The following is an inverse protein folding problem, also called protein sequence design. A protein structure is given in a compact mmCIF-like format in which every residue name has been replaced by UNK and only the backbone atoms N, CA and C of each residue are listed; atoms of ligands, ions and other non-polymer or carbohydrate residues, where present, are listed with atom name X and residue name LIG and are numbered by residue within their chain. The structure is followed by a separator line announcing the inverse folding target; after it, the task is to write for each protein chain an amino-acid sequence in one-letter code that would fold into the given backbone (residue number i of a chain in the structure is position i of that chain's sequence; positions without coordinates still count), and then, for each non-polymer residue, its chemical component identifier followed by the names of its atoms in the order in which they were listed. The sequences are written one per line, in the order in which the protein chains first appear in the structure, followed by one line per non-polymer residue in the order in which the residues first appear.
data_IF_238491293952
#
_entry.id   IF_238491293952
#
_cell.length_a   1.000
_cell.length_b   1.000
_cell.length_c   1.000
_cell.angle_alpha   90.00
_cell.angle_beta   90.00
_cell.angle_gamma   90.00
#
_symmetry.space_group_name_H-M   'P 1'
#
loop_
_entity.id
_entity.type
_entity.pdbx_description
1 polymer ?
#
# COMPACT_ATOMS: atom_id res chain seq x y z
N UNK A 1 -6.82 -14.71 15.87
CA UNK A 1 -6.44 -13.57 15.58
C UNK A 1 -5.00 -13.04 15.76
N UNK A 2 -4.56 -12.90 14.70
CA UNK A 2 -3.41 -12.46 14.56
C UNK A 2 -2.97 -11.09 13.62
N UNK A 3 -2.13 -10.38 14.31
CA UNK A 3 -2.01 -9.09 13.72
C UNK A 3 -0.43 -8.95 13.59
N UNK A 4 0.12 -9.37 11.98
CA UNK A 4 1.41 -9.06 11.58
C UNK A 4 2.02 -8.33 10.40
N UNK A 5 3.14 -8.42 9.76
CA UNK A 5 4.00 -7.98 9.06
C UNK A 5 4.45 -8.44 7.86
N UNK A 6 4.84 -7.87 6.73
CA UNK A 6 5.78 -8.96 5.46
C UNK A 6 5.75 -7.42 4.21
N UNK A 7 7.15 -7.96 3.78
CA UNK A 7 7.94 -7.22 2.93
C UNK A 7 7.85 -7.96 1.73
N UNK A 8 8.91 -7.66 0.33
CA UNK A 8 9.82 -8.36 -0.25
C UNK A 8 10.97 -8.18 -1.12
N UNK A 9 11.59 -8.52 -1.74
CA UNK A 9 13.18 -8.08 -2.80
C UNK A 9 13.52 -9.34 -3.41
N UNK A 10 14.31 -9.05 -4.65
CA UNK A 10 15.43 -9.84 -4.84
C UNK A 10 16.47 -10.21 -4.41
N UNK A 11 17.52 -11.12 -5.31
CA UNK A 11 18.84 -10.88 -5.53
C UNK A 11 19.42 -12.24 -6.70
N UNK A 12 19.99 -12.71 -6.41
CA UNK A 12 20.18 -14.40 -6.46
C UNK A 12 19.16 -15.27 -5.62
N UNK A 13 18.82 -14.73 -4.55
CA UNK A 13 18.06 -14.74 -3.48
C UNK A 13 17.59 -13.69 -2.83
N UNK A 14 16.00 -13.19 -2.50
CA UNK A 14 15.03 -12.33 -2.84
C UNK A 14 14.94 -11.86 -1.11
N UNK A 15 15.35 -10.44 -0.77
CA UNK A 15 15.27 -10.15 0.53
C UNK A 15 14.79 -8.53 0.70
N UNK A 16 14.06 -8.53 1.94
CA UNK A 16 12.75 -8.17 1.59
C UNK A 16 12.09 -6.83 2.45
N UNK A 17 11.09 -5.90 1.65
CA UNK A 17 10.34 -4.43 2.31
C UNK A 17 8.84 -4.46 2.23
N UNK A 18 8.36 -3.57 3.29
CA UNK A 18 6.48 -3.86 3.60
C UNK A 18 5.76 -2.53 3.95
N UNK A 19 4.29 -3.13 3.89
CA UNK A 19 3.92 -2.05 4.28
C UNK A 19 2.89 -1.94 5.39
N UNK A 20 1.98 -1.13 5.86
CA UNK A 20 1.11 -0.68 6.91
C UNK A 20 0.47 -1.71 7.12
N UNK A 21 0.72 -2.94 7.44
CA UNK A 21 -0.46 -3.83 8.53
C UNK A 21 -0.40 -5.60 7.73
N UNK A 22 0.55 -5.91 6.96
CA UNK A 22 0.53 -7.22 5.94
C UNK A 22 0.81 -8.51 6.95
N UNK A 23 1.42 -9.55 6.39
CA UNK A 23 1.98 -10.59 7.73
C UNK A 23 3.11 -11.59 6.95
N UNK A 24 3.80 -12.27 7.79
CA UNK A 24 4.82 -13.00 7.30
C UNK A 24 5.01 -14.14 6.79
N UNK A 25 3.53 -14.80 7.31
CA UNK A 25 2.41 -15.40 6.53
C UNK A 25 1.99 -14.66 4.96
N UNK A 26 1.18 -13.49 4.79
CA UNK A 26 0.47 -13.80 4.09
C UNK A 26 1.25 -13.74 2.88
N UNK A 27 2.02 -13.38 2.47
CA UNK A 27 2.91 -13.53 1.06
C UNK A 27 3.70 -14.86 0.95
N UNK A 28 3.38 -16.22 1.73
CA UNK A 28 3.88 -17.36 1.56
C UNK A 28 3.80 -17.49 0.25
N UNK A 29 2.10 -17.60 -0.33
CA UNK A 29 2.10 -17.27 -1.83
C UNK A 29 3.31 -17.13 -2.96
N UNK A 30 3.44 -15.94 -2.53
CA UNK A 30 4.24 -14.96 -3.74
C UNK A 30 5.64 -15.74 -3.18
N UNK A 31 6.23 -16.10 -1.97
CA UNK A 31 7.73 -16.72 -2.02
C UNK A 31 7.34 -17.98 -2.61
N UNK A 32 6.47 -18.80 -2.54
CA UNK A 32 6.53 -20.56 -2.82
C UNK A 32 5.97 -20.04 -4.82
N UNK A 33 5.84 -19.04 -5.27
CA UNK A 33 5.50 -18.30 -7.05
C UNK A 33 7.08 -18.16 -6.92
N UNK A 34 7.87 -17.60 -6.54
CA UNK A 34 9.17 -17.01 -6.84
C UNK A 34 10.40 -18.29 -6.93
N UNK A 35 10.57 -18.95 -5.39
CA UNK A 35 10.80 -20.23 -5.56
C UNK A 35 10.23 -21.29 -6.51
N UNK A 36 9.06 -21.29 -7.12
CA UNK A 36 8.74 -21.91 -8.61
C UNK A 36 9.28 -21.26 -9.87
N UNK A 37 9.93 -20.55 -9.57
CA UNK A 37 10.52 -19.70 -10.42
C UNK A 37 12.42 -19.69 -10.26
N UNK A 38 12.52 -20.76 -9.44
CA UNK A 38 13.61 -21.16 -9.01
C UNK A 38 14.38 -19.67 -8.22
N UNK A 39 13.83 -19.06 -7.83
CA UNK A 39 13.63 -17.40 -7.41
C UNK A 39 13.86 -17.72 -5.71
N UNK A 40 14.83 -18.25 -5.15
CA UNK A 40 15.07 -18.17 -3.35
C UNK A 40 14.48 -16.69 -2.73
N UNK A 41 13.58 -17.24 -1.35
CA UNK A 41 13.40 -15.80 -0.95
C UNK A 41 13.51 -15.95 0.46
N UNK A 42 13.52 -14.54 1.34
CA UNK A 42 13.78 -14.84 2.62
C UNK A 42 12.55 -13.59 3.11
N UNK A 43 11.88 -14.02 4.54
CA UNK A 43 11.11 -12.54 5.06
C UNK A 43 12.08 -11.59 5.86
N UNK A 44 11.91 -10.75 5.61
CA UNK A 44 12.13 -9.51 7.17
C UNK A 44 10.90 -9.61 8.21
N UNK A 45 11.27 -10.29 9.40
CA UNK A 45 10.74 -10.89 10.62
C UNK A 45 9.55 -9.74 11.00
N UNK A 46 8.43 -9.57 10.58
CA UNK A 46 7.79 -8.55 11.48
C UNK A 46 6.35 -8.90 12.12
N UNK A 47 5.89 -8.03 13.00
CA UNK A 47 4.18 -8.15 13.09
C UNK A 47 3.56 -6.67 13.38
N UNK A 48 2.59 -7.18 13.02
CA UNK A 48 1.31 -5.80 13.54
C UNK A 48 1.22 -5.22 14.86
N UNK A 49 1.75 -6.19 15.82
CA UNK A 49 2.14 -6.08 17.01
C UNK A 49 3.58 -5.53 17.12
N UNK A 50 4.13 -5.47 16.37
CA UNK A 50 5.70 -4.46 16.08
C UNK A 50 5.50 -3.28 15.57
N UNK A 51 4.30 -2.88 14.33
CA UNK A 51 3.43 -1.44 14.42
C UNK A 51 3.05 -0.96 15.98
N UNK A 52 2.33 -1.95 16.63
CA UNK A 52 2.06 -1.18 18.28
C UNK A 52 3.82 0.16 18.82
N UNK A 53 4.44 -0.08 18.27
CA UNK A 53 5.79 1.10 18.64
C UNK A 53 5.92 2.18 17.88
N UNK A 54 4.87 1.73 16.60
CA UNK A 54 4.48 3.48 15.92
C UNK A 54 3.63 4.21 16.63
N UNK A 55 2.99 3.73 17.90
CA UNK A 55 2.01 4.38 19.05
C UNK A 55 3.01 5.32 19.73
N UNK A 56 4.28 4.95 20.12
CA UNK A 56 5.07 5.70 20.71
C UNK A 56 5.86 7.10 20.02
N UNK A 57 5.14 7.31 18.71
CA UNK A 57 5.36 8.64 17.92
C UNK A 57 4.49 9.31 18.52
N UNK A 58 2.69 8.90 19.20
CA UNK A 58 1.87 9.55 19.68
C UNK A 58 2.32 10.55 20.82
N UNK A 59 3.85 10.02 21.78
CA UNK A 59 4.16 10.94 22.67
C UNK A 59 5.32 11.98 21.94
N UNK A 60 5.85 11.71 20.52
CA UNK A 60 6.50 12.84 20.18
C UNK A 60 6.12 14.19 19.24
N UNK A 61 5.77 15.36 20.34
CA UNK A 61 5.46 16.52 19.54
C UNK A 61 5.25 16.92 17.85
N UNK A 62 6.45 16.31 17.00
CA UNK A 62 6.35 15.90 16.11
C UNK A 62 5.76 14.97 14.97
N UNK A 63 4.87 14.38 15.74
CA UNK A 63 3.63 13.49 15.17
C UNK A 63 2.35 14.71 15.24
N UNK A 64 2.42 14.97 16.22
CA UNK A 64 1.15 15.97 16.09
C UNK A 64 1.69 17.84 14.91
N UNK A 65 2.56 17.87 14.84
CA UNK A 65 3.15 19.14 13.71
C UNK A 65 3.04 18.30 12.46
N UNK A 66 3.33 16.94 12.08
CA UNK A 66 3.41 16.26 10.77
C UNK A 66 4.59 16.45 10.28
N UNK A 67 5.35 16.17 11.51
CA UNK A 67 7.38 16.65 11.28
C UNK A 67 8.43 15.58 11.15
N UNK A 68 7.71 14.27 11.49
CA UNK A 68 8.14 13.29 11.83
C UNK A 68 9.70 13.05 10.93
N UNK A 69 10.70 12.07 11.38
CA UNK A 69 11.84 11.83 10.85
C UNK A 69 11.56 10.15 10.90
N UNK A 70 12.29 9.71 10.21
CA UNK A 70 12.71 8.25 10.46
C UNK A 70 13.18 7.59 11.24
N UNK A 71 14.03 8.67 11.93
CA UNK A 71 14.79 8.49 13.20
C UNK A 71 14.34 8.68 13.99
N UNK A 72 14.12 8.26 15.37
CA UNK A 72 14.35 7.28 15.83
C UNK A 72 12.52 6.26 15.82
N UNK A 73 11.63 6.89 15.19
CA UNK A 73 10.65 6.13 14.70
C UNK A 73 10.34 4.63 14.14
N UNK A 74 11.19 4.62 13.36
CA UNK A 74 11.55 3.34 12.15
C UNK A 74 12.54 2.44 12.85
N UNK A 75 13.37 2.96 13.53
CA UNK A 75 14.80 2.63 13.82
C UNK A 75 14.61 0.39 14.34
N UNK A 76 13.16 0.82 15.08
CA UNK A 76 13.13 -1.19 15.30
C UNK A 76 12.89 -1.78 13.55
N UNK A 77 12.43 -0.69 12.91
CA UNK A 77 11.95 -1.60 11.72
C UNK A 77 12.91 -1.15 10.48
N UNK A 78 13.69 -0.53 10.32
CA UNK A 78 15.23 -0.50 9.81
C UNK A 78 15.95 -1.68 10.40
N UNK A 79 16.07 -1.95 11.80
CA UNK A 79 16.69 -2.75 12.12
C UNK A 79 16.44 -4.69 11.79
N UNK A 80 15.01 -4.69 11.32
CA UNK A 80 14.40 -5.79 10.77
C UNK A 80 14.65 -5.86 9.49
N UNK A 81 14.46 -4.96 8.74
CA UNK A 81 15.16 -4.82 7.41
C UNK A 81 16.79 -5.00 7.36
N UNK A 82 17.28 -4.62 8.30
CA UNK A 82 19.10 -4.86 7.79
C UNK A 82 19.48 -6.73 8.22
N UNK A 83 19.00 -6.99 9.79
CA UNK A 83 18.40 -8.51 9.95
C UNK A 83 18.30 -9.14 8.63
N UNK A 84 17.30 -9.01 7.80
CA UNK A 84 16.92 -9.57 6.69
C UNK A 84 17.88 -9.18 5.55
N UNK A 85 18.33 -8.01 5.35
CA UNK A 85 19.82 -7.77 4.04
C UNK A 85 21.07 -8.19 4.40
N UNK A 86 21.50 -8.38 5.82
CA UNK A 86 22.61 -9.27 5.96
C UNK A 86 22.80 -10.82 5.54
N UNK A 87 21.83 -11.50 6.28
CA UNK A 87 21.02 -12.74 5.49
C UNK A 87 21.05 -12.94 4.30
N UNK A 88 20.36 -11.83 3.33
CA UNK A 88 20.68 -11.57 2.19
C UNK A 88 21.68 -11.73 1.13
N UNK A 89 23.10 -11.43 1.65
CA UNK A 89 24.25 -11.67 1.15
C UNK A 89 25.21 -12.54 1.69
N UNK A 90 24.80 -13.15 2.92
CA UNK A 90 25.15 -14.68 3.29
C UNK A 90 24.48 -15.58 2.09
N UNK A 91 23.02 -14.95 2.08
CA UNK A 91 22.72 -16.35 0.99
C UNK A 91 22.30 -15.95 -0.76
N UNK A 92 23.59 -15.06 -0.69
CA UNK A 92 23.79 -14.54 -2.70
C UNK A 92 25.21 -14.64 -2.84
N UNK A 93 26.07 -15.15 -1.69
CA UNK A 93 27.29 -15.60 -2.27
C UNK A 93 28.41 -14.01 -3.12
N UNK A 94 28.05 -13.07 -3.04
CA UNK A 94 28.41 -11.86 -3.53
C UNK A 94 27.47 -11.55 -4.58
N UNK A 95 26.11 -12.25 -5.14
CA UNK A 95 25.86 -11.44 -6.28
C UNK A 95 24.48 -10.40 -5.58
N UNK A 96 24.07 -9.24 -6.68
CA UNK A 96 23.33 -8.14 -6.54
C UNK A 96 22.04 -8.62 -5.28
N UNK A 97 21.30 -7.62 -4.77
CA UNK A 97 20.00 -8.13 -3.88
C UNK A 97 19.16 -6.83 -5.03
N UNK A 98 18.22 -6.72 -5.04
CA UNK A 98 16.62 -5.96 -5.56
C UNK A 98 15.57 -5.77 -5.07
N UNK A 99 15.22 -4.81 -3.88
CA UNK A 99 14.34 -4.58 -3.24
C UNK A 99 13.06 -4.47 -3.98
N UNK A 100 11.82 -5.19 -3.27
CA UNK A 100 10.40 -5.26 -3.64
C UNK A 100 9.35 -4.58 -2.59
N UNK A 101 8.98 -3.29 -2.55
CA UNK A 101 8.49 -2.68 -1.26
C UNK A 101 6.96 -2.59 -1.75
N UNK A 102 6.11 -3.28 -1.19
CA UNK A 102 4.46 -3.54 -0.95
C UNK A 102 3.75 -2.56 0.10
N UNK A 103 2.92 -1.72 -0.82
CA UNK A 103 2.55 -0.53 -0.04
C UNK A 103 3.29 0.28 0.53
N UNK A 104 3.59 0.95 1.88
CA UNK A 104 4.50 1.62 2.51
C UNK A 104 6.18 0.93 2.71
N UNK A 105 6.18 0.01 2.02
CA UNK A 105 7.35 -1.09 2.16
C UNK A 105 8.25 -0.12 0.89
N UNK A 106 7.62 0.53 0.05
CA UNK A 106 8.63 0.71 -1.51
C UNK A 106 9.52 2.50 -0.98
N UNK A 107 8.59 2.98 0.14
CA UNK A 107 9.21 4.42 0.27
C UNK A 107 10.20 4.08 1.68
N UNK A 108 9.50 3.09 2.61
CA UNK A 108 10.53 2.73 3.47
C UNK A 108 11.79 1.93 2.83
N UNK A 109 11.54 1.37 1.30
CA UNK A 109 12.82 0.93 1.32
C UNK A 109 13.90 1.94 0.43
N UNK A 110 13.28 3.25 0.51
CA UNK A 110 14.38 4.06 -0.47
C UNK A 110 14.81 4.76 1.28
N UNK A 111 14.07 4.94 2.41
CA UNK A 111 14.67 5.29 3.56
C UNK A 111 15.99 4.19 3.93
N UNK A 112 15.55 3.12 3.63
CA UNK A 112 17.05 2.36 3.87
C UNK A 112 17.83 2.70 3.61
N UNK A 113 17.82 1.95 2.17
CA UNK A 113 18.65 2.73 0.84
C UNK A 113 19.52 3.91 0.88
N UNK A 114 18.40 5.34 1.33
CA UNK A 114 19.50 6.29 1.73
C UNK A 114 20.83 5.88 2.92
N UNK A 115 19.79 5.54 3.96
CA UNK A 115 20.85 5.69 5.39
C UNK A 115 21.58 4.61 5.41
N UNK A 116 21.97 3.15 4.43
CA UNK A 116 22.39 1.90 4.60
C UNK A 116 23.28 2.16 3.59
N UNK A 117 22.84 2.68 2.39
CA UNK A 117 24.00 2.58 0.88
C UNK A 117 22.88 1.44 -0.35
N UNK A 118 23.52 1.42 -0.88
CA UNK A 118 22.76 0.66 -2.34
C UNK A 118 23.82 -0.16 -3.12
N UNK A 119 25.30 -0.22 -2.68
CA UNK A 119 26.08 -0.93 -3.57
C UNK A 119 25.94 -1.88 -3.51
N UNK A 120 25.43 -3.07 -2.81
CA UNK A 120 24.84 -4.22 -3.60
C UNK A 120 23.59 -4.43 -4.17
N UNK A 121 22.63 -3.57 -4.29
CA UNK A 121 21.51 -3.44 -5.05
C UNK A 121 21.10 -3.12 -5.81
N UNK A 122 20.69 -3.79 -7.09
CA UNK A 122 20.01 -3.68 -8.53
C UNK A 122 19.02 -3.25 -9.02
N UNK A 123 17.87 -3.31 -8.00
CA UNK A 123 16.58 -2.86 -8.13
C UNK A 123 15.94 -2.59 -6.80
N UNK A 124 14.82 -1.53 -7.11
CA UNK A 124 13.36 -1.40 -6.33
C UNK A 124 12.28 -1.68 -7.45
N UNK A 125 11.57 -2.61 -7.09
CA UNK A 125 10.70 -2.87 -7.61
C UNK A 125 9.73 -2.46 -6.17
N UNK A 126 8.55 -1.86 -6.92
CA UNK A 126 7.57 -1.78 -5.62
C UNK A 126 5.81 -1.51 -6.22
N UNK A 127 5.18 -2.34 -5.02
CA UNK A 127 3.54 -2.29 -5.68
C UNK A 127 2.20 -1.68 -4.62
N UNK A 128 1.95 -0.72 -5.32
CA UNK A 128 0.83 -0.34 -5.05
C UNK A 128 1.41 0.96 -3.51
N UNK A 129 2.57 1.27 -3.81
CA UNK A 129 3.39 2.11 -3.05
C UNK A 129 3.00 3.78 -2.91
N UNK A 130 2.50 4.44 -1.56
CA UNK A 130 2.46 6.00 -1.96
C UNK A 130 3.50 6.46 -1.92
N UNK A 131 4.30 6.95 -2.84
CA UNK A 131 5.75 7.48 -2.47
C UNK A 131 5.60 8.82 -2.65
N UNK A 132 4.72 9.46 -2.78
CA UNK A 132 4.49 10.94 -2.64
C UNK A 132 3.54 11.69 -1.48
N UNK A 133 3.90 12.54 -0.57
CA UNK A 133 3.49 13.13 0.34
C UNK A 133 2.40 13.63 -0.22
N UNK A 134 0.61 13.89 0.61
CA UNK A 134 -0.16 14.61 0.21
C UNK A 134 0.19 16.13 0.55
N UNK A 135 -1.05 17.09 -0.33
CA UNK A 135 -0.79 18.17 -0.74
C UNK A 135 -0.90 19.14 0.60
N UNK A 136 0.04 19.77 0.78
CA UNK A 136 0.19 20.15 1.83
C UNK A 136 -1.08 21.54 1.90
N UNK A 137 -1.64 21.31 3.37
CA UNK A 137 -3.12 22.93 3.78
C UNK A 137 -3.77 22.73 2.75
N UNK A 138 -4.62 21.27 2.01
CA UNK A 138 -5.83 20.82 1.64
C UNK A 138 -6.54 20.56 2.23
N UNK A 139 -7.80 21.30 2.59
CA UNK A 139 -8.83 21.10 3.33
C UNK A 139 -9.36 19.44 3.54
N UNK A 140 -9.54 18.99 4.89
CA UNK A 140 -10.08 18.08 5.08
C UNK A 140 -8.93 16.80 4.86
N UNK A 141 -7.88 17.31 4.34
CA UNK A 141 -6.97 16.08 4.30
C UNK A 141 -5.45 15.97 5.52
N UNK A 142 -5.27 14.68 6.02
CA UNK A 142 -4.37 14.72 7.17
C UNK A 142 -3.22 13.70 6.40
N UNK A 143 -2.06 14.07 6.45
CA UNK A 143 -1.00 13.56 6.51
C UNK A 143 -0.92 11.97 7.45
N UNK A 144 -1.36 10.83 6.91
CA UNK A 144 -1.39 9.66 7.65
C UNK A 144 0.32 9.12 8.06
N UNK A 145 1.34 9.82 7.34
CA UNK A 145 2.56 9.18 7.38
C UNK A 145 3.34 10.45 8.29
N UNK A 146 2.60 11.58 8.98
CA UNK A 146 2.70 12.32 9.60
C UNK A 146 4.36 13.14 9.43
N UNK A 147 4.39 13.48 8.40
CA UNK A 147 5.92 14.21 7.65
C UNK A 147 6.90 13.18 7.59
N UNK A 148 6.62 11.97 7.64
CA UNK A 148 7.91 10.67 7.02
C UNK A 148 7.89 10.69 5.17
N UNK A 149 6.77 10.86 4.53
CA UNK A 149 6.59 11.00 2.89
C UNK A 149 7.05 12.31 2.66
N UNK A 150 6.89 13.43 3.09
CA UNK A 150 7.87 15.08 2.92
C UNK A 150 9.53 14.91 3.79
N UNK A 151 9.82 13.67 4.20
CA UNK A 151 11.13 13.58 4.64
C UNK A 151 11.32 12.73 3.50
N UNK A 152 10.71 11.68 2.71
CA UNK A 152 11.12 10.30 1.77
C UNK A 152 11.66 11.66 0.15
N UNK A 153 11.16 12.68 0.41
CA UNK A 153 10.58 13.67 -0.94
C UNK A 153 11.58 14.37 -0.54
N UNK A 154 12.48 14.55 0.37
CA UNK A 154 13.75 15.46 0.29
C UNK A 154 14.79 15.25 0.40
N UNK A 155 15.00 14.14 0.97
CA UNK A 155 16.08 13.38 1.96
C UNK A 155 16.79 11.87 0.74
N UNK A 156 16.06 11.42 0.46
CA UNK A 156 15.96 10.05 -0.49
C UNK A 156 16.18 10.55 -1.78
N UNK A 157 17.20 9.52 -2.33
CA UNK A 157 17.54 10.16 -3.61
C UNK A 157 16.28 9.94 -4.72
N UNK A 158 16.56 10.69 -5.91
CA UNK A 158 15.16 10.56 -6.79
C UNK A 158 14.94 8.77 -7.23
N UNK A 159 14.39 8.08 -7.79
CA UNK A 159 14.54 7.19 -8.64
C UNK A 159 14.56 7.16 -10.08
N UNK A 160 15.41 6.35 -10.42
CA UNK A 160 16.49 5.95 -11.17
C UNK A 160 16.35 4.71 -12.25
N UNK A 161 16.94 4.31 -13.22
CA UNK A 161 16.75 3.42 -14.04
C UNK A 161 17.90 2.97 -15.07
N UNK A 162 18.83 2.96 -14.39
CA UNK A 162 20.37 2.47 -15.18
C UNK A 162 20.72 0.94 -15.49
N UNK A 163 21.91 0.73 -15.73
CA UNK A 163 21.91 -1.24 -16.02
C UNK A 163 22.33 -1.41 -14.14
N UNK A 164 22.81 -0.35 -13.67
CA UNK A 164 23.48 -0.63 -11.76
C UNK A 164 22.32 -0.65 -10.60
N UNK A 165 21.17 0.57 -11.41
CA UNK A 165 20.36 0.35 -10.23
C UNK A 165 19.09 0.75 -11.05
N UNK A 166 17.86 -0.18 -10.68
CA UNK A 166 16.67 -0.05 -11.34
C UNK A 166 15.01 0.21 -10.33
N UNK A 167 14.83 1.53 -10.75
CA UNK A 167 13.38 1.39 -9.90
C UNK A 167 12.23 0.82 -10.94
N UNK A 168 11.41 0.31 -10.23
CA UNK A 168 10.20 0.31 -11.14
C UNK A 168 9.06 -0.32 -10.09
N UNK A 169 7.79 0.23 -10.22
CA UNK A 169 6.69 0.96 -9.81
C UNK A 169 5.62 0.14 -10.41
N UNK A 170 5.16 -0.69 -10.11
CA UNK A 170 3.84 -1.19 -10.45
C UNK A 170 2.70 -0.60 -9.66
N UNK A 171 1.83 0.11 -10.20
CA UNK A 171 0.69 0.56 -9.86
C UNK A 171 -0.59 -0.66 -10.29
N UNK A 172 -1.81 -1.01 -9.53
CA UNK A 172 -2.86 -1.57 -9.71
C UNK A 172 -4.01 -0.44 -10.23
N UNK A 173 -4.93 -0.80 -11.38
CA UNK A 173 -5.99 0.30 -11.50
C UNK A 173 -6.81 -0.63 -11.58
N UNK A 174 -7.77 -0.97 -10.76
CA UNK A 174 -8.90 -1.49 -9.77
C UNK A 174 -10.29 -0.93 -10.26
N UNK A 175 -10.25 0.39 -9.43
CA UNK A 175 -11.50 1.38 -9.24
C UNK A 175 -10.90 2.82 -9.19
N UNK A 176 -11.95 3.51 -10.29
CA UNK A 176 -11.90 4.89 -10.12
C UNK A 176 -12.47 5.76 -9.08
N UNK A 177 -12.00 6.56 -8.24
CA UNK A 177 -12.38 7.00 -7.29
C UNK A 177 -13.65 8.28 -7.53
N UNK A 178 -14.51 8.69 -6.65
CA UNK A 178 -15.66 9.79 -6.61
C UNK A 178 -15.54 10.39 -5.69
N UNK A 179 -15.51 11.93 -5.99
CA UNK A 179 -16.20 12.91 -5.11
C UNK A 179 -17.41 13.29 -4.17
N UNK A 180 -17.04 12.80 -2.82
CA UNK A 180 -18.60 13.08 -2.03
C UNK A 180 -19.13 14.57 -2.69
N UNK A 181 -20.40 14.60 -3.62
CA UNK A 181 -20.81 15.72 -3.71
C UNK A 181 -21.85 16.03 -2.27
N UNK A 182 -21.81 17.57 -2.46
CA UNK A 182 -22.61 18.03 -1.28
C UNK A 182 -23.93 17.58 -1.27
N UNK A 183 -24.95 17.47 -0.21
CA UNK A 183 -26.02 16.26 -0.30
C UNK A 183 -27.49 17.74 -1.14
N UNK A 184 -27.71 17.42 -1.89
CA UNK A 184 -28.97 17.39 -1.72
C UNK A 184 -29.49 16.22 -1.53
N UNK A 185 -30.83 16.49 -0.58
CA UNK A 185 -31.68 15.97 0.64
C UNK A 185 -31.64 14.51 -0.03
N UNK A 186 -30.64 13.18 0.91
CA UNK A 186 -31.51 12.13 0.65
C UNK A 186 -32.54 12.06 1.79
N UNK A 187 -33.58 11.68 1.53
CA UNK A 187 -34.74 11.65 1.93
C UNK A 187 -34.75 10.22 2.68
N UNK A 188 -34.65 9.36 4.03
CA UNK A 188 -34.52 8.87 4.37
C UNK A 188 -35.77 8.25 5.06
N UNK A 189 -36.57 7.28 3.88
CA UNK A 189 -37.53 6.81 4.41
C UNK A 189 -37.32 5.58 5.40
N UNK A 190 -37.49 5.96 6.50
CA UNK A 190 -37.37 4.82 7.76
C UNK A 190 -38.48 3.60 7.23
N UNK A 191 -37.90 2.69 6.49
CA UNK A 191 -39.00 1.58 6.62
C UNK A 191 -38.76 0.59 7.64
N UNK A 192 -40.18 0.70 8.30
CA UNK A 192 -40.30 0.22 9.55
C UNK A 192 -41.03 -1.51 8.58
N UNK A 193 -40.46 -2.72 9.32
CA UNK A 193 -41.24 -4.09 8.36
C UNK A 193 -43.01 -4.41 8.93
N UNK A 194 -43.64 -4.34 8.39
CA UNK A 194 -45.11 -4.44 8.71
C UNK A 194 -45.18 -6.30 7.74
N UNK A 195 -45.93 -6.88 8.03
CA UNK A 195 -45.98 -8.28 7.58
C UNK A 195 -47.35 -8.60 7.06
N UNK A 196 -47.56 -9.55 6.11
CA UNK A 196 -48.78 -10.23 5.32
C UNK A 196 -48.45 -10.34 3.90
N UNK A 197 -48.62 -11.44 3.37
CA UNK A 197 -48.18 -11.91 2.33
C UNK A 197 -49.07 -11.46 0.73
N UNK A 198 -48.18 -11.34 -0.16
CA UNK A 198 -49.38 -11.80 -1.24
C UNK A 198 -47.82 -12.29 -2.57
N UNK A 199 -48.48 -12.71 -3.02
CA UNK A 199 -47.15 -13.48 -4.65
C UNK A 199 -46.46 -12.73 -5.28
N UNK A 200 -45.37 -13.43 -5.35
CA UNK A 200 -44.24 -13.51 -6.91
C UNK A 200 -44.88 -12.36 -8.05
N UNK A 201 -44.22 -11.77 -8.81
CA UNK A 201 -43.81 -11.12 -9.76
C UNK A 201 -42.32 -11.30 -9.77
N UNK A 202 -41.76 -12.58 -11.11
CA UNK A 202 -40.48 -12.55 -11.47
C UNK A 202 -39.88 -11.55 -12.30
N UNK A 203 -40.35 -10.95 -12.88
CA UNK A 203 -40.25 -9.18 -13.65
C UNK A 203 -39.36 -8.02 -13.13
N UNK A 204 -40.01 -8.11 -11.73
CA UNK A 204 -39.49 -6.86 -11.06
C UNK A 204 -37.87 -7.23 -10.49
N UNK A 205 -36.93 -8.56 -10.33
CA UNK A 205 -35.73 -8.64 -9.92
C UNK A 205 -34.73 -7.98 -10.37
N UNK A 206 -34.85 -7.75 -11.71
CA UNK A 206 -33.84 -6.90 -12.61
C UNK A 206 -32.82 -5.82 -12.39
N UNK A 207 -34.33 -4.67 -12.19
CA UNK A 207 -33.97 -3.29 -12.20
C UNK A 207 -33.65 -3.21 -10.60
N UNK A 208 -33.85 -3.87 -9.45
CA UNK A 208 -33.63 -3.94 -7.94
C UNK A 208 -31.75 -4.14 -7.72
N UNK A 209 -31.72 -5.48 -8.66
CA UNK A 209 -30.06 -5.79 -8.42
C UNK A 209 -29.37 -4.66 -9.16
N UNK A 210 -29.88 -4.31 -10.73
CA UNK A 210 -29.32 -3.09 -11.33
C UNK A 210 -28.69 -2.57 -10.63
N UNK A 211 -30.19 -1.83 -9.98
CA UNK A 211 -30.38 -0.07 -9.32
C UNK A 211 -29.45 -0.54 -8.01
N UNK A 212 -29.42 -1.64 -7.17
CA UNK A 212 -28.74 -1.27 -6.27
C UNK A 212 -27.44 -2.17 -6.18
N UNK A 213 -26.89 -2.21 -7.19
CA UNK A 213 -25.29 -2.25 -7.88
C UNK A 213 -24.84 -1.50 -8.06
N UNK A 214 -25.48 -0.61 -8.67
CA UNK A 214 -24.87 0.68 -9.44
C UNK A 214 -25.31 1.64 -8.45
N UNK A 215 -26.13 1.65 -6.90
CA UNK A 215 -25.70 2.51 -5.53
C UNK A 215 -24.58 1.89 -5.15
N UNK A 216 -24.29 0.67 -4.94
CA UNK A 216 -22.96 0.43 -4.05
C UNK A 216 -21.74 0.46 -4.93
N UNK A 217 -21.71 0.30 -6.14
CA UNK A 217 -20.55 0.58 -7.03
C UNK A 217 -20.07 2.31 -6.65
N UNK A 218 -21.71 3.38 -7.00
CA UNK A 218 -20.97 4.17 -6.32
C UNK A 218 -20.67 5.14 -4.72
N UNK A 219 -21.20 3.93 -4.06
CA UNK A 219 -20.78 4.38 -2.81
C UNK A 219 -19.42 4.02 -2.74
N UNK A 220 -19.05 2.87 -2.96
CA UNK A 220 -17.61 2.14 -3.22
C UNK A 220 -16.54 3.25 -3.64
N UNK A 221 -16.67 3.64 -4.68
CA UNK A 221 -16.14 4.94 -5.54
C UNK A 221 -15.80 6.15 -4.85
N UNK A 222 -17.08 6.41 -4.18
CA UNK A 222 -17.27 7.57 -2.74
C UNK A 222 -16.17 7.06 -1.73
N UNK A 223 -16.36 6.15 -1.31
CA UNK A 223 -15.43 5.75 0.05
C UNK A 223 -14.04 5.52 -0.49
N UNK A 224 -13.32 4.87 -1.46
CA UNK A 224 -12.13 5.08 -1.82
C UNK A 224 -11.46 6.15 -2.27
N UNK A 225 -12.78 7.16 -3.18
CA UNK A 225 -12.22 8.18 -3.09
C UNK A 225 -11.73 8.73 -2.24
N UNK A 226 -12.17 9.22 -1.25
CA UNK A 226 -12.04 9.81 0.13
C UNK A 226 -10.99 9.10 0.77
N UNK A 227 -10.93 8.26 0.25
CA UNK A 227 -8.93 7.50 0.95
C UNK A 227 -8.17 8.05 0.29
N UNK A 228 -8.09 8.08 -1.65
CA UNK A 228 -7.41 8.24 -2.63
C UNK A 228 -7.07 10.09 -2.34
N UNK A 229 -8.17 10.57 -1.65
CA UNK A 229 -7.71 12.47 -1.01
C UNK A 229 -6.87 12.47 -0.16
N UNK A 230 -6.84 11.28 0.92
CA UNK A 230 -5.77 11.62 2.18
C UNK A 230 -4.54 11.16 1.39
N UNK A 231 -4.39 10.34 0.73
CA UNK A 231 -3.18 10.28 -0.01
C UNK A 231 -2.61 11.26 -0.68
N UNK A 232 -2.96 11.95 -2.28
CA UNK A 232 -2.75 12.60 -3.45
C UNK A 232 -3.70 13.84 -3.38
N UNK A 233 -4.60 14.11 -2.79
CA UNK A 233 -5.32 15.32 -2.86
C UNK A 233 -6.30 15.47 -3.27
N UNK A 234 -6.35 14.14 -3.91
CA UNK A 234 -7.79 13.67 -5.27
C UNK A 234 -8.37 12.62 -5.03
N UNK A 235 -9.70 13.03 -5.25
CA UNK A 235 -11.18 11.72 -5.18
C UNK A 235 -11.46 11.14 -6.39
N UNK A 236 -11.06 11.60 -7.23
CA UNK A 236 -11.65 11.26 -8.50
C UNK A 236 -10.31 10.63 -9.60
N UNK A 237 -9.12 9.83 -8.93
CA UNK A 237 -8.10 9.68 -9.61
C UNK A 237 -8.27 8.27 -9.42
N UNK A 238 -7.42 6.91 -10.39
CA UNK A 238 -8.12 5.88 -10.35
C UNK A 238 -6.83 5.25 -9.35
N UNK A 239 -6.81 3.86 -9.36
CA UNK A 239 -5.72 3.45 -8.35
C UNK A 239 -6.16 1.84 -7.94
N UNK A 240 -5.23 1.26 -7.28
CA UNK A 240 -6.13 -0.27 -6.51
C UNK A 240 -6.79 -0.37 -5.63
N UNK A 241 -7.25 0.68 -4.89
CA UNK A 241 -8.61 1.09 -4.00
C UNK A 241 -8.53 1.24 -2.66
N UNK A 242 -6.62 1.48 -2.62
CA UNK A 242 -6.09 2.12 -1.46
C UNK A 242 -4.91 3.41 -1.59
N UNK A 243 -4.05 3.21 -2.47
CA UNK A 243 -3.49 4.01 -3.14
C UNK A 243 -3.67 4.22 -4.35
N UNK A 244 -4.46 5.74 -4.37
CA UNK A 244 -4.05 6.03 -5.88
C UNK A 244 -2.69 6.32 -7.21
N UNK A 245 -2.96 5.52 -8.30
CA UNK A 245 -2.07 5.26 -8.82
C UNK A 245 -1.18 6.72 -9.62
N UNK A 246 -1.53 7.88 -9.71
CA UNK A 246 -0.51 8.99 -9.43
C UNK A 246 0.35 9.19 -8.29
N UNK A 247 -0.01 8.14 -7.23
CA UNK A 247 1.31 8.24 -6.04
C UNK A 247 2.26 7.12 -6.38
N UNK A 248 1.39 5.95 -6.97
CA UNK A 248 2.06 4.36 -6.79
C UNK A 248 3.51 4.83 -7.62
N UNK A 249 3.59 5.56 -8.53
CA UNK A 249 4.69 6.10 -9.85
C UNK A 249 5.61 7.34 -8.84
N UNK A 250 6.85 7.04 -9.60
CA UNK A 250 8.09 7.72 -9.26
C UNK A 250 8.60 8.13 -10.82
N UNK A 251 8.93 9.82 -10.71
CA UNK A 251 9.99 9.93 -12.10
C UNK A 251 11.22 9.53 -11.56
N UNK A 252 12.03 8.64 -13.05
CA UNK A 252 12.49 8.57 -13.36
C UNK A 252 12.73 6.89 -12.94
N UNK A 253 12.10 6.08 -12.20
CA UNK A 253 11.45 4.57 -12.30
C UNK A 253 10.69 4.53 -13.81
N UNK A 254 10.86 2.84 -13.93
CA UNK A 254 9.83 2.59 -14.82
C UNK A 254 8.50 2.20 -14.05
N UNK A 255 7.79 3.07 -14.49
CA UNK A 255 6.21 2.94 -14.34
C UNK A 255 5.26 2.10 -14.67
N UNK A 256 4.85 1.29 -14.47
CA UNK A 256 3.89 0.10 -15.04
C UNK A 256 2.51 0.13 -14.38
N UNK A 257 1.51 0.40 -14.84
CA UNK A 257 0.10 0.23 -14.26
C UNK A 257 -0.74 -1.24 -14.78
N UNK A 258 -1.33 -1.57 -13.73
CA UNK A 258 -1.84 -3.07 -14.13
C UNK A 258 -3.43 -2.58 -14.10
N UNK A 259 -4.21 -2.87 -15.02
CA UNK A 259 -5.62 -2.91 -15.20
C UNK A 259 -5.92 -4.49 -14.35
N UNK A 260 -7.24 -4.15 -13.36
CA UNK A 260 -7.69 -4.57 -12.76
C UNK A 260 -7.01 -5.31 -11.16
N UNK A 261 -5.96 -4.74 -11.16
CA UNK A 261 -5.29 -5.39 -10.03
C UNK A 261 -5.64 -4.53 -8.53
N UNK A 262 -5.83 -5.02 -7.63
CA UNK A 262 -6.43 -4.53 -6.59
C UNK A 262 -5.39 -4.39 -5.23
N UNK A 263 -5.25 -3.47 -4.10
CA UNK A 263 -4.92 -3.80 -3.03
C UNK A 263 -5.21 -5.01 -1.80
N UNK A 264 -4.52 -6.08 -2.18
CA UNK A 264 -4.69 -7.03 -0.85
C UNK A 264 -5.35 -6.46 0.04
N UNK A 265 -6.64 -7.11 0.46
CA UNK A 265 -7.18 -6.43 1.74
C UNK A 265 -6.38 -7.58 3.11
N UNK A 266 -5.84 -6.45 4.12
CA UNK A 266 -5.27 -7.46 5.06
C UNK A 266 -5.09 -8.50 5.73
N UNK A 267 -4.83 -9.41 4.81
CA UNK A 267 -5.52 -11.02 5.35
C UNK A 267 -6.61 -11.29 4.54
N UNK A 268 -6.79 -11.29 2.99
CA UNK A 268 -7.33 -11.84 2.34
C UNK A 268 -7.14 -12.91 1.97
N UNK A 269 -7.71 -14.49 1.69
CA UNK A 269 -7.67 -15.73 0.90
C UNK A 269 -8.06 -15.30 -0.62
N UNK A 270 -7.70 -15.67 -1.42
CA UNK A 270 -8.34 -15.74 -3.18
C UNK A 270 -9.74 -16.02 -2.57
N UNK A 271 -10.80 -16.79 -2.13
CA UNK A 271 -10.95 -16.77 -1.78
C UNK A 271 -12.77 -15.52 -2.13
N UNK A 272 -11.93 -14.98 -1.01
CA UNK A 272 -12.79 -13.47 -0.72
C UNK A 272 -12.59 -12.09 -1.57
N UNK A 273 -12.00 -12.67 -3.17
CA UNK A 273 -12.05 -11.50 -3.99
C UNK A 273 -13.60 -10.99 -4.27
N UNK A 274 -13.61 -9.65 -4.23
CA UNK A 274 -14.78 -8.54 -4.53
C UNK A 274 -15.02 -8.39 -5.99
#
# INVERSE_FOLDING_TARGET
MHTPNLVVAVADRLKFFQGLGNNTGDYGKLRLTLEGHGVPSVAAKVSRLDWFRNAAGLVDPNYWRGTLRPRPVLDWYLKRIDEAVREAKEMAQGGSLSLIGHSAGGWLARVYMEEFGVCDISLLLTLGTPHLPPPKGLSGVIDQTRGLLDYVEKNCRNAVYTPELKYVCIAGRYIQGARIFGGSEINVVSAMPVDGDQLISEVAIANDVESSTLNASTWRARFVGQGYKQVCGQADVWGDGVVPEVSAHLEGALNISLDGVYHSPVGSDDVSRP
#
